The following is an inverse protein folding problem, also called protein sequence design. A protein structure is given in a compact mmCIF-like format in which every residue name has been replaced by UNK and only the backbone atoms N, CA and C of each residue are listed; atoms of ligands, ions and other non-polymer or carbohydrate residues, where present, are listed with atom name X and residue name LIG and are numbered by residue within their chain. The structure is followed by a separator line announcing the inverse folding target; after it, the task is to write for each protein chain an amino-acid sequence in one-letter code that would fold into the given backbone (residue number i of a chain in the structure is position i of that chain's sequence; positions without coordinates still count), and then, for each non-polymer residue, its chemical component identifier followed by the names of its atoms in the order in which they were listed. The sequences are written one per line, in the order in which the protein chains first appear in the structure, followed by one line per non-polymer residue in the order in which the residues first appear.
data_IF_236283409356
#
_entry.id   IF_236283409356
#
_cell.length_a   1.000
_cell.length_b   1.000
_cell.length_c   1.000
_cell.angle_alpha   90.00
_cell.angle_beta   90.00
_cell.angle_gamma   90.00
#
_symmetry.space_group_name_H-M   'P 1'
#
loop_
_entity.id
_entity.type
_entity.pdbx_description
1 polymer ?
#
# COMPACT_ATOMS: atom_id res chain seq x y z
N UNK A 1 21.79 -6.90 6.25
CA UNK A 1 20.69 -6.33 5.46
C UNK A 1 20.49 -6.80 3.96
N UNK A 2 20.18 -8.09 3.95
CA UNK A 2 20.10 -8.46 2.54
C UNK A 2 18.55 -9.03 2.50
N UNK A 3 17.63 -8.68 1.31
CA UNK A 3 16.39 -9.42 1.65
C UNK A 3 16.35 -9.80 0.28
N UNK A 4 16.44 -11.47 0.41
CA UNK A 4 16.71 -12.24 -1.25
C UNK A 4 15.32 -12.91 -1.42
N UNK A 5 15.14 -12.56 -2.76
CA UNK A 5 13.80 -12.75 -3.42
C UNK A 5 13.93 -13.35 -4.46
N UNK A 6 13.14 -14.54 -4.83
CA UNK A 6 12.99 -15.63 -5.92
C UNK A 6 14.46 -15.45 -7.18
N UNK A 7 14.95 -14.25 -7.31
CA UNK A 7 15.78 -14.61 -8.08
C UNK A 7 16.74 -13.67 -8.45
N UNK A 8 18.28 -13.80 -8.13
CA UNK A 8 19.12 -12.43 -7.66
C UNK A 8 18.93 -11.28 -6.52
N UNK A 9 19.43 -11.21 -5.61
CA UNK A 9 19.25 -10.59 -4.35
C UNK A 9 19.46 -9.35 -4.79
N UNK A 10 18.10 -8.21 -4.86
CA UNK A 10 18.30 -6.89 -5.42
C UNK A 10 18.76 -6.25 -3.84
N UNK A 11 19.60 -5.00 -3.83
CA UNK A 11 19.53 -4.59 -2.40
C UNK A 11 18.06 -3.85 -1.94
N UNK A 12 18.06 -4.06 -0.55
CA UNK A 12 16.66 -3.92 -0.07
C UNK A 12 16.18 -2.58 -0.56
N UNK A 13 17.18 -1.63 -0.54
CA UNK A 13 17.17 -0.03 -0.94
C UNK A 13 16.25 -0.04 -2.25
N UNK A 14 16.59 -0.43 -2.99
CA UNK A 14 16.13 -0.27 -3.96
C UNK A 14 14.38 -0.89 -4.31
N UNK A 15 13.97 -1.92 -3.51
CA UNK A 15 12.54 -2.61 -3.57
C UNK A 15 11.98 -1.60 -2.52
N UNK A 16 12.73 -0.98 -1.32
CA UNK A 16 12.03 0.50 -0.52
C UNK A 16 11.75 1.22 -1.25
N UNK A 17 12.70 1.79 -2.04
CA UNK A 17 12.55 3.15 -2.82
C UNK A 17 11.43 3.27 -3.83
N UNK A 18 11.04 1.97 -4.51
CA UNK A 18 10.05 2.05 -5.68
C UNK A 18 9.29 1.87 -4.34
N UNK A 19 8.65 1.13 -3.33
CA UNK A 19 7.82 0.89 -2.89
C UNK A 19 7.06 2.57 -2.70
N UNK A 20 8.39 3.34 -1.94
CA UNK A 20 7.97 4.78 -1.71
C UNK A 20 7.53 5.52 -2.91
N UNK A 21 7.86 5.69 -4.20
CA UNK A 21 7.55 5.87 -5.10
C UNK A 21 6.39 6.26 -5.59
N UNK A 22 6.04 4.47 -5.91
CA UNK A 22 4.43 3.79 -6.39
C UNK A 22 3.80 4.30 -5.19
N UNK A 23 3.70 4.31 -3.85
CA UNK A 23 2.96 5.06 -2.83
C UNK A 23 2.55 6.60 -3.23
N UNK A 24 4.00 7.11 -2.90
CA UNK A 24 3.53 8.60 -3.29
C UNK A 24 2.95 8.78 -4.59
N UNK A 25 3.18 8.24 -6.15
CA UNK A 25 2.21 8.31 -7.02
C UNK A 25 1.09 8.25 -6.99
N UNK A 26 0.72 7.34 -6.05
CA UNK A 26 -1.01 6.82 -5.84
C UNK A 26 -1.52 7.93 -4.94
N UNK A 27 -0.93 8.16 -4.01
CA UNK A 27 -1.27 9.57 -3.41
C UNK A 27 -1.51 10.78 -3.25
N UNK A 28 -0.97 11.28 -4.66
CA UNK A 28 -0.87 12.38 -5.47
C UNK A 28 -1.61 12.11 -6.56
N UNK A 29 -2.29 11.04 -7.08
CA UNK A 29 -3.27 10.32 -7.77
C UNK A 29 -4.51 11.50 -8.45
N UNK A 30 -5.13 11.94 -6.35
CA UNK A 30 -5.99 12.63 -6.72
C UNK A 30 -7.28 12.11 -6.59
N UNK A 31 -7.25 10.67 -8.05
CA UNK A 31 -8.67 10.53 -8.21
C UNK A 31 -9.38 9.48 -7.23
N UNK A 32 -10.09 10.46 -6.43
CA UNK A 32 -10.78 9.51 -5.85
C UNK A 32 -12.30 9.61 -6.75
N UNK A 33 -12.11 8.27 -7.48
CA UNK A 33 -13.43 8.14 -8.38
C UNK A 33 -14.67 7.62 -7.34
N UNK A 34 -15.46 8.70 -7.10
CA UNK A 34 -16.65 8.11 -6.50
C UNK A 34 -17.24 6.81 -7.33
N UNK A 35 -17.70 6.04 -6.35
CA UNK A 35 -18.27 4.78 -7.48
C UNK A 35 -19.71 5.35 -7.83
N UNK A 36 -20.02 5.71 -8.76
CA UNK A 36 -21.47 5.91 -9.48
C UNK A 36 -22.04 4.66 -8.87
N UNK A 37 -23.29 4.69 -8.20
CA UNK A 37 -24.27 3.57 -7.71
C UNK A 37 -23.82 2.12 -8.27
N UNK A 38 -22.66 1.25 -7.78
CA UNK A 38 -22.61 0.20 -8.27
C UNK A 38 -23.02 -0.61 -6.91
N UNK A 39 -23.49 -1.86 -7.01
CA UNK A 39 -24.07 -2.81 -5.74
C UNK A 39 -22.93 -3.16 -4.96
N UNK A 40 -23.56 -3.52 -3.49
CA UNK A 40 -22.01 -2.94 -2.46
C UNK A 40 -21.00 -3.84 -3.22
N UNK A 41 -19.94 -3.12 -2.72
CA UNK A 41 -18.63 -3.92 -3.33
C UNK A 41 -18.81 -5.28 -2.57
N UNK A 42 -18.51 -6.33 -3.20
CA UNK A 42 -17.97 -7.60 -2.81
C UNK A 42 -16.90 -7.60 -2.18
N UNK A 43 -17.36 -8.02 -0.75
CA UNK A 43 -16.01 -8.04 0.19
C UNK A 43 -15.20 -9.08 0.06
N UNK A 44 -14.14 -9.40 -1.01
CA UNK A 44 -13.18 -9.83 -1.19
C UNK A 44 -12.16 -10.36 -0.32
N UNK A 45 -12.00 -11.45 0.37
CA UNK A 45 -11.14 -11.62 1.39
C UNK A 45 -9.60 -11.57 0.61
N UNK A 46 -8.82 -11.03 1.37
CA UNK A 46 -7.42 -11.20 0.71
C UNK A 46 -6.51 -12.45 0.77
N UNK A 47 -6.46 -12.62 -0.43
CA UNK A 47 -5.36 -14.27 -0.37
C UNK A 47 -4.21 -14.02 -0.38
N UNK A 48 -3.29 -14.68 0.38
CA UNK A 48 -1.98 -14.55 0.34
C UNK A 48 -1.33 -14.42 -0.77
N UNK A 49 -0.38 -13.28 -0.99
CA UNK A 49 -0.20 -13.34 -2.26
C UNK A 49 0.97 -14.06 -2.07
N UNK A 50 1.45 -14.87 -4.10
CA UNK A 50 2.20 -15.36 -4.54
C UNK A 50 3.64 -14.04 -4.14
N UNK A 51 4.67 -14.90 -4.44
CA UNK A 51 6.13 -14.78 -4.18
C UNK A 51 6.34 -13.80 -5.21
N UNK A 52 6.62 -12.43 -4.80
CA UNK A 52 7.11 -11.24 -6.19
C UNK A 52 6.00 -10.60 -6.50
N UNK A 53 4.93 -10.39 -5.37
CA UNK A 53 3.80 -9.56 -5.21
C UNK A 53 3.42 -8.70 -3.71
N UNK A 54 3.58 -7.72 -3.66
CA UNK A 54 3.77 -7.22 -1.84
C UNK A 54 1.95 -6.58 -2.04
N UNK A 55 1.95 -6.73 -1.12
CA UNK A 55 0.54 -6.28 0.00
C UNK A 55 0.56 -5.33 0.33
N UNK A 56 -0.58 -3.65 -0.27
CA UNK A 56 -0.41 -1.87 -0.40
C UNK A 56 -1.79 -2.39 0.55
N UNK A 57 -1.50 -2.14 2.09
CA UNK A 57 -2.68 -1.85 3.01
C UNK A 57 -2.95 -0.17 2.59
N UNK A 58 -3.90 0.53 2.93
CA UNK A 58 -4.36 1.92 2.90
C UNK A 58 -5.62 1.80 3.95
N UNK A 59 -5.26 3.47 4.93
CA UNK A 59 -5.73 3.23 5.85
C UNK A 59 -6.12 5.38 5.75
N UNK A 60 -7.60 5.73 6.18
CA UNK A 60 -7.67 6.90 6.11
C UNK A 60 -8.68 7.56 7.30
N UNK A 61 -8.10 8.52 7.84
CA UNK A 61 -8.50 9.07 8.86
C UNK A 61 -9.11 10.38 8.77
N UNK A 62 -10.33 10.83 9.18
CA UNK A 62 -10.92 12.45 9.03
C UNK A 62 -11.37 12.53 10.81
N UNK A 63 -10.79 14.13 10.95
CA UNK A 63 -10.50 13.91 12.85
C UNK A 63 -12.08 15.42 12.41
N UNK A 64 -13.02 15.04 12.61
CA UNK A 64 -14.23 15.70 12.60
C UNK A 64 -14.62 17.16 13.06
N UNK A 65 -13.93 17.34 14.82
CA UNK A 65 -13.85 18.70 14.99
C UNK A 65 -12.29 19.54 14.28
N UNK A 66 -11.64 19.29 13.54
CA UNK A 66 -10.72 20.47 12.99
C UNK A 66 -10.83 20.24 11.33
N UNK A 67 -11.45 19.06 10.72
CA UNK A 67 -11.69 18.69 9.44
C UNK A 67 -10.42 18.45 8.99
N UNK A 68 -9.64 17.84 9.43
CA UNK A 68 -8.01 17.60 9.07
C UNK A 68 -8.35 15.75 8.96
N UNK A 69 -7.85 15.46 8.03
CA UNK A 69 -8.10 14.33 6.90
C UNK A 69 -6.35 13.86 7.09
N UNK A 70 -6.32 12.40 7.06
CA UNK A 70 -4.71 11.60 7.03
C UNK A 70 -4.88 10.40 6.21
N UNK A 71 -3.75 10.48 5.84
CA UNK A 71 -3.71 9.13 4.87
C UNK A 71 -2.49 7.88 5.00
N UNK A 72 -2.61 6.95 5.62
CA UNK A 72 -1.51 6.16 6.01
C UNK A 72 -1.75 4.76 4.92
N UNK A 73 -0.48 4.24 4.90
CA UNK A 73 -0.34 3.03 3.83
C UNK A 73 1.22 1.88 4.37
N UNK A 74 0.50 0.97 4.56
CA UNK A 74 1.60 0.35 4.61
C UNK A 74 1.95 -1.38 3.45
N UNK A 75 3.03 -1.55 3.19
CA UNK A 75 3.60 -2.33 2.34
C UNK A 75 3.89 -3.59 3.08
N UNK A 76 3.38 -4.97 2.66
CA UNK A 76 3.68 -5.97 3.44
C UNK A 76 4.16 -7.22 1.73
N UNK A 77 4.99 -7.86 2.37
CA UNK A 77 5.53 -8.81 1.41
C UNK A 77 4.66 -10.30 1.36
N UNK A 78 4.77 -11.14 0.80
CA UNK A 78 4.29 -12.10 0.97
C UNK A 78 3.88 -13.26 2.05
N UNK A 79 5.23 -12.66 3.43
CA UNK A 79 4.96 -13.64 4.74
C UNK A 79 4.82 -12.73 5.27
N UNK A 80 4.06 -11.43 5.13
CA UNK A 80 3.09 -10.18 6.22
C UNK A 80 4.12 -9.48 6.59
N UNK A 81 5.88 -9.17 6.23
CA UNK A 81 6.35 -8.53 6.95
C UNK A 81 6.11 -6.94 6.13
N UNK A 82 6.16 -5.97 6.64
CA UNK A 82 6.20 -4.70 6.29
C UNK A 82 7.56 -4.60 6.17
N UNK A 83 7.48 -4.36 4.87
CA UNK A 83 8.71 -3.41 4.62
C UNK A 83 8.63 -2.22 4.16
N UNK A 84 7.59 -1.34 3.95
CA UNK A 84 7.71 0.05 4.02
C UNK A 84 6.21 0.79 4.64
N UNK A 85 6.04 1.84 5.15
CA UNK A 85 5.01 2.58 4.97
C UNK A 85 5.22 4.08 5.18
N UNK A 86 4.43 4.51 4.83
CA UNK A 86 3.81 6.25 4.72
C UNK A 86 2.89 6.78 5.34
N UNK A 87 2.52 7.64 6.05
CA UNK A 87 1.72 8.68 6.69
C UNK A 87 2.09 10.21 6.23
N UNK A 88 0.62 10.45 5.28
CA UNK A 88 0.29 11.95 5.17
C UNK A 88 -0.65 12.63 6.44
#
# INVERSE_FOLDING_TARGET
NRVAHGELPRPARVVVDGAIILLNSFQNSGKVVFPVLLAPPQVERWHKSSIGIYKLNKDAAVRHGTNSSRVGGVIQDSDGLIIASSRS
#
